data_IF_536184313689
#
_entry.id   IF_536184313689
#
_cell.length_a   1.000
_cell.length_b   1.000
_cell.length_c   1.000
_cell.angle_alpha   90.00
_cell.angle_beta   90.00
_cell.angle_gamma   90.00
#
_symmetry.space_group_name_H-M   'P 1'
#
loop_
_entity.id
_entity.type
_entity.pdbx_description
1 polymer ?
#
# COMPACT_ATOMS: atom_id res chain seq x y z
N UNK A 1 -16.72 26.26 25.50
CA UNK A 1 -18.00 25.31 25.37
C UNK A 1 -18.26 24.32 24.12
N UNK A 2 -17.66 25.13 22.77
CA UNK A 2 -17.87 24.94 21.47
C UNK A 2 -17.22 23.38 20.86
N UNK A 3 -16.00 23.53 21.08
CA UNK A 3 -14.71 22.89 20.81
C UNK A 3 -14.68 20.96 20.99
N UNK A 4 -15.97 20.41 21.96
CA UNK A 4 -15.82 19.34 22.00
C UNK A 4 -17.75 19.13 22.39
N UNK A 5 -18.31 19.71 21.64
CA UNK A 5 -20.07 19.89 21.60
C UNK A 5 -20.01 18.82 20.60
N UNK A 6 -21.29 17.87 20.65
CA UNK A 6 -21.61 17.17 19.83
C UNK A 6 -22.62 17.69 19.13
N UNK A 7 -23.44 19.05 19.21
CA UNK A 7 -24.29 19.75 18.08
C UNK A 7 -23.80 20.98 17.98
N UNK A 8 -23.58 20.78 16.55
CA UNK A 8 -23.11 22.18 15.85
C UNK A 8 -24.30 22.95 16.02
N UNK A 9 -24.73 24.09 16.76
CA UNK A 9 -25.41 25.27 16.65
C UNK A 9 -25.13 26.70 15.30
N UNK A 10 -23.93 26.53 15.06
CA UNK A 10 -23.23 27.50 14.08
C UNK A 10 -23.71 27.63 12.78
N UNK A 11 -24.39 28.01 12.19
CA UNK A 11 -25.13 28.31 10.59
C UNK A 11 -26.54 26.97 11.42
N UNK A 12 -26.31 25.84 9.94
CA UNK A 12 -27.62 25.19 9.96
C UNK A 12 -26.47 23.99 11.13
N UNK A 13 -28.05 23.71 11.53
CA UNK A 13 -27.81 22.66 12.92
C UNK A 13 -27.64 21.40 12.07
N UNK A 14 -26.71 20.34 12.89
CA UNK A 14 -26.18 19.64 12.57
C UNK A 14 -25.35 18.82 13.63
N UNK A 15 -25.78 17.78 13.77
CA UNK A 15 -24.73 16.57 14.61
C UNK A 15 -23.47 16.55 14.33
N UNK A 16 -22.19 16.81 15.14
CA UNK A 16 -20.92 16.10 15.00
C UNK A 16 -20.85 14.56 15.30
N UNK A 17 -20.77 14.35 14.61
CA UNK A 17 -20.83 12.63 14.10
C UNK A 17 -19.57 12.26 15.20
N UNK A 18 -18.10 12.72 14.53
CA UNK A 18 -16.99 12.26 15.73
C UNK A 18 -16.85 12.11 16.67
N UNK A 19 -17.26 13.56 17.35
CA UNK A 19 -17.51 13.89 18.72
C UNK A 19 -18.34 12.94 19.39
N UNK A 20 -19.87 12.53 18.98
CA UNK A 20 -21.14 11.48 19.39
C UNK A 20 -20.23 10.11 19.35
N UNK A 21 -19.31 9.56 18.39
CA UNK A 21 -18.50 8.51 18.66
C UNK A 21 -17.54 8.44 20.04
N UNK A 22 -16.86 9.73 19.45
CA UNK A 22 -15.76 9.65 20.93
C UNK A 22 -16.67 9.17 22.29
N UNK A 23 -17.75 9.97 22.82
CA UNK A 23 -18.17 10.63 23.10
C UNK A 23 -18.47 8.66 24.01
N UNK A 24 -19.49 8.50 22.82
CA UNK A 24 -19.86 6.59 23.48
C UNK A 24 -19.32 5.80 22.97
N UNK A 25 -18.01 6.05 23.11
CA UNK A 25 -17.15 4.94 22.98
C UNK A 25 -15.60 4.65 24.12
N UNK A 26 -16.07 3.46 24.66
CA UNK A 26 -14.98 2.92 25.50
C UNK A 26 -13.07 3.00 24.79
N UNK A 27 -13.04 2.89 23.41
CA UNK A 27 -12.06 2.61 22.99
C UNK A 27 -12.04 3.27 21.46
N UNK A 28 -10.96 4.41 21.37
CA UNK A 28 -10.77 5.05 20.22
C UNK A 28 -9.10 4.44 19.24
N UNK A 29 -9.42 4.55 18.00
CA UNK A 29 -7.78 4.46 17.49
C UNK A 29 -7.80 4.70 16.22
N UNK A 30 -6.21 4.94 15.77
CA UNK A 30 -6.16 5.08 14.59
C UNK A 30 -5.41 4.11 14.32
N UNK A 31 -5.00 4.08 12.70
CA UNK A 31 -4.76 2.94 11.49
C UNK A 31 -3.35 2.96 11.61
N UNK A 32 -2.47 3.57 11.97
CA UNK A 32 -0.85 3.60 11.80
C UNK A 32 -0.26 4.92 13.31
N UNK A 33 0.75 4.35 13.32
CA UNK A 33 1.55 5.50 14.77
C UNK A 33 1.55 6.97 14.55
N UNK A 34 1.94 7.00 13.35
CA UNK A 34 1.83 8.76 12.77
C UNK A 34 0.57 9.19 12.63
N UNK A 35 -0.85 8.16 12.17
CA UNK A 35 -1.85 8.89 12.39
C UNK A 35 -2.68 8.74 13.53
N UNK A 36 -2.37 7.51 14.35
CA UNK A 36 -3.08 7.88 15.97
C UNK A 36 -2.09 9.12 16.70
N UNK A 37 -0.85 9.60 16.83
CA UNK A 37 -0.39 10.78 17.00
C UNK A 37 -1.72 11.92 16.59
N UNK A 38 -1.56 12.17 14.88
CA UNK A 38 -2.51 13.14 14.36
C UNK A 38 -3.45 13.35 15.15
N UNK A 39 -4.09 11.96 15.54
CA UNK A 39 -5.47 12.20 15.57
C UNK A 39 -5.31 12.62 17.34
N UNK A 40 -4.68 12.50 18.04
CA UNK A 40 -4.42 12.81 20.13
C UNK A 40 -4.05 14.45 19.70
N UNK A 41 -2.77 14.73 19.20
CA UNK A 41 -2.18 15.83 19.31
C UNK A 41 -2.87 17.12 18.50
N UNK A 42 -3.32 17.00 17.54
CA UNK A 42 -4.56 17.78 16.22
C UNK A 42 -5.74 17.80 16.01
N UNK A 43 -6.17 16.57 15.83
CA UNK A 43 -7.96 16.48 15.49
C UNK A 43 -8.58 16.63 16.90
N UNK A 44 -8.32 15.18 18.14
CA UNK A 44 -9.24 15.56 18.89
C UNK A 44 -8.38 15.88 20.39
N UNK A 45 -7.85 16.74 19.97
CA UNK A 45 -7.13 16.89 21.33
C UNK A 45 -7.40 17.12 22.86
N UNK A 46 -8.32 17.97 22.68
CA UNK A 46 -9.42 18.33 23.73
C UNK A 46 -10.03 16.72 24.62
N UNK A 47 -10.49 15.84 23.79
CA UNK A 47 -10.82 14.55 24.11
C UNK A 47 -10.15 14.06 24.74
N UNK A 48 -8.61 13.78 23.99
CA UNK A 48 -7.41 12.86 24.76
C UNK A 48 -6.92 13.65 25.96
N UNK A 49 -7.15 14.74 26.13
CA UNK A 49 -6.82 15.35 27.31
C UNK A 49 -7.81 14.86 28.20
N UNK A 50 -8.94 14.98 28.15
CA UNK A 50 -10.05 14.66 28.82
C UNK A 50 -9.74 12.94 29.02
N UNK A 51 -9.93 12.03 28.06
CA UNK A 51 -9.97 10.57 28.16
C UNK A 51 -8.60 9.94 27.42
N UNK A 52 -7.43 10.25 28.41
CA UNK A 52 -6.36 9.70 27.33
C UNK A 52 -5.95 8.05 27.19
N UNK A 53 -6.74 7.22 28.15
CA UNK A 53 -6.93 6.08 28.33
C UNK A 53 -7.63 5.34 26.82
N UNK A 54 -8.78 6.41 26.63
CA UNK A 54 -9.95 5.66 25.11
C UNK A 54 -8.61 5.36 24.17
N UNK A 55 -7.58 6.58 24.11
CA UNK A 55 -7.11 6.48 22.72
C UNK A 55 -6.09 5.54 22.28
N UNK A 56 -6.14 4.47 21.04
CA UNK A 56 -4.80 3.24 21.22
C UNK A 56 -4.69 3.44 19.72
N UNK A 57 -3.62 2.72 19.42
CA UNK A 57 -2.97 2.56 17.86
C UNK A 57 -3.42 1.03 17.38
N UNK A 58 -4.20 0.78 16.49
CA UNK A 58 -4.24 -0.72 15.63
C UNK A 58 -3.50 -0.57 14.29
N UNK A 59 -2.38 -0.63 14.05
CA UNK A 59 -2.02 -0.46 12.77
C UNK A 59 -2.08 -1.51 11.62
N UNK A 60 -2.95 -0.79 10.59
CA UNK A 60 -3.58 -2.13 9.61
C UNK A 60 -2.46 -2.80 9.09
N UNK A 61 -3.17 -3.98 8.79
CA UNK A 61 -2.48 -5.42 8.28
C UNK A 61 -3.31 -6.07 6.75
N UNK A 62 -2.76 -6.66 6.58
CA UNK A 62 -3.13 -7.61 5.06
C UNK A 62 -3.03 -8.37 5.45
N UNK A 63 -4.13 -9.72 5.18
CA UNK A 63 -3.97 -11.20 5.56
C UNK A 63 -2.94 -12.07 4.17
N UNK A 64 -2.06 -12.76 4.67
CA UNK A 64 -1.18 -13.00 3.81
C UNK A 64 -1.72 -14.12 3.44
N UNK A 65 -3.05 -14.91 3.76
CA UNK A 65 -3.52 -15.72 2.80
C UNK A 65 -3.89 -15.54 1.44
N UNK A 66 -4.49 -14.43 1.14
CA UNK A 66 -4.87 -13.77 -0.08
C UNK A 66 -4.09 -12.66 -0.76
N UNK A 67 -2.85 -12.24 -0.49
CA UNK A 67 -2.15 -10.94 -0.65
C UNK A 67 -0.83 -12.04 -0.54
N UNK A 68 -0.66 -13.01 -0.51
CA UNK A 68 0.57 -13.75 -0.57
C UNK A 68 0.29 -15.44 -1.05
N UNK A 69 -0.18 -15.90 -0.53
CA UNK A 69 -0.45 -17.54 -0.52
C UNK A 69 -1.31 -17.19 -1.75
N UNK A 70 -2.54 -17.20 -1.86
CA UNK A 70 -3.19 -16.97 -3.50
C UNK A 70 -3.07 -16.63 -4.48
N UNK A 71 -2.44 -15.01 -4.07
CA UNK A 71 -1.93 -14.34 -5.18
C UNK A 71 -0.83 -14.67 -5.93
N UNK A 72 0.03 -15.13 -5.31
CA UNK A 72 1.59 -15.71 -5.85
C UNK A 72 1.87 -16.65 -5.26
N UNK A 73 1.32 -17.97 -6.17
CA UNK A 73 1.54 -19.30 -5.56
C UNK A 73 2.69 -19.96 -5.40
N UNK A 74 2.95 -19.32 -6.89
CA UNK A 74 4.88 -19.53 -7.24
C UNK A 74 5.47 -19.04 -5.76
N UNK A 75 5.43 -18.12 -5.67
CA UNK A 75 6.86 -16.99 -4.42
C UNK A 75 6.44 -18.42 -3.24
N UNK A 76 4.99 -18.47 -3.08
CA UNK A 76 4.45 -18.99 -1.74
C UNK A 76 5.34 -20.26 -2.26
N UNK A 77 5.03 -21.06 -2.68
CA UNK A 77 6.17 -22.28 -3.06
C UNK A 77 7.21 -22.67 -2.86
N UNK A 78 8.11 -21.28 -3.13
CA UNK A 78 9.81 -20.92 -2.90
C UNK A 78 9.53 -20.73 -1.36
N UNK A 79 8.95 -19.87 -0.93
CA UNK A 79 9.13 -19.41 0.32
C UNK A 79 9.09 -20.83 1.31
N UNK A 80 8.11 -21.58 1.27
CA UNK A 80 7.50 -23.24 1.91
C UNK A 80 8.85 -24.30 2.20
N UNK A 81 9.38 -24.32 0.31
CA UNK A 81 10.48 -24.77 0.22
C UNK A 81 12.18 -24.46 1.12
N UNK A 82 11.82 -23.56 1.68
CA UNK A 82 12.72 -22.72 2.59
C UNK A 82 12.83 -22.74 3.94
N UNK A 83 11.20 -22.38 4.38
CA UNK A 83 11.20 -21.80 5.57
C UNK A 83 9.82 -22.85 6.22
N UNK A 84 9.30 -24.13 5.39
CA UNK A 84 8.18 -24.81 6.04
C UNK A 84 6.62 -23.59 5.61
N UNK A 85 6.07 -24.80 5.66
CA UNK A 85 4.33 -23.82 5.67
C UNK A 85 3.95 -23.08 6.76
N UNK A 86 4.40 -22.88 8.08
CA UNK A 86 3.89 -22.62 9.15
C UNK A 86 4.10 -21.13 8.87
N UNK A 87 4.74 -20.59 8.23
CA UNK A 87 4.58 -19.00 7.71
C UNK A 87 2.98 -18.53 7.44
N UNK A 88 2.29 -18.90 6.92
CA UNK A 88 1.08 -18.93 6.39
C UNK A 88 -0.15 -18.59 7.54
N UNK A 89 0.20 -19.08 8.76
CA UNK A 89 -0.39 -18.53 9.91
C UNK A 89 0.38 -17.90 10.92
N UNK A 90 1.45 -18.11 10.71
CA UNK A 90 2.92 -17.14 11.79
C UNK A 90 3.38 -16.35 10.85
N UNK A 91 3.03 -14.98 10.21
CA UNK A 91 3.95 -14.43 8.95
C UNK A 91 5.29 -13.89 9.75
N UNK A 92 5.72 -13.78 11.20
CA UNK A 92 7.30 -13.32 11.55
C UNK A 92 7.96 -14.11 10.91
N UNK A 93 7.56 -15.71 10.91
CA UNK A 93 8.72 -16.66 10.42
C UNK A 93 9.23 -16.14 8.64
N UNK A 94 8.73 -15.59 7.86
CA UNK A 94 9.41 -14.85 6.88
C UNK A 94 10.71 -14.12 7.46
N UNK A 95 10.91 -13.91 8.78
CA UNK A 95 11.93 -13.57 9.14
C UNK A 95 13.48 -14.17 8.61
N UNK A 96 13.14 -15.26 8.98
CA UNK A 96 14.56 -16.52 8.26
C UNK A 96 14.70 -16.71 6.89
N UNK A 97 13.81 -15.93 5.95
CA UNK A 97 14.72 -15.52 4.50
C UNK A 97 15.63 -14.63 4.27
N UNK A 98 15.60 -13.79 5.68
CA UNK A 98 17.12 -12.72 5.36
C UNK A 98 18.24 -14.07 5.14
N UNK A 99 18.38 -15.02 5.84
CA UNK A 99 19.44 -15.95 5.45
C UNK A 99 19.66 -16.61 4.37
N UNK A 100 18.58 -16.08 3.12
CA UNK A 100 19.05 -16.62 2.06
C UNK A 100 19.17 -14.64 0.85
N UNK A 101 19.33 -13.81 1.48
CA UNK A 101 19.51 -12.83 0.82
C UNK A 101 21.04 -12.83 0.08
N UNK A 102 21.87 -12.96 0.49
CA UNK A 102 22.86 -13.61 -0.74
C UNK A 102 23.14 -15.07 -1.51
N UNK A 103 22.28 -15.77 -1.16
CA UNK A 103 22.20 -17.13 -1.88
C UNK A 103 21.36 -16.80 -3.15
N UNK A 104 22.32 -17.33 -4.36
CA UNK A 104 22.51 -16.78 -5.82
C UNK A 104 21.34 -17.68 -5.95
N UNK A 105 21.04 -19.05 -5.84
CA UNK A 105 20.14 -19.71 -6.22
C UNK A 105 18.59 -19.06 -5.81
N UNK A 106 18.71 -18.68 -4.24
CA UNK A 106 17.46 -18.51 -4.16
C UNK A 106 17.03 -17.22 -4.41
N UNK A 107 18.18 -16.29 -4.64
CA UNK A 107 17.93 -14.50 -5.93
C UNK A 107 17.22 -14.99 -6.92
N UNK A 108 17.73 -16.00 -8.01
CA UNK A 108 17.70 -17.00 -8.65
C UNK A 108 16.38 -17.23 -9.35
N UNK A 109 15.77 -18.19 -8.61
CA UNK A 109 14.42 -18.67 -8.13
C UNK A 109 13.34 -17.52 -8.25
N UNK A 110 13.36 -16.59 -7.13
CA UNK A 110 12.39 -15.14 -6.64
C UNK A 110 12.78 -14.53 -7.89
N UNK A 111 13.81 -13.98 -9.24
CA UNK A 111 13.91 -13.38 -10.21
C UNK A 111 13.04 -14.42 -11.33
N UNK A 112 13.44 -15.43 -11.15
CA UNK A 112 12.01 -16.27 -11.97
C UNK A 112 10.68 -16.32 -11.90
N UNK A 113 10.47 -16.16 -10.52
CA UNK A 113 8.90 -16.03 -10.40
C UNK A 113 8.39 -14.73 -10.21
N UNK A 114 9.28 -13.59 -10.35
CA UNK A 114 8.93 -12.17 -10.71
C UNK A 114 8.47 -12.36 -11.84
N UNK A 115 9.14 -12.65 -12.94
CA UNK A 115 9.31 -12.56 -14.14
C UNK A 115 7.96 -13.54 -14.64
N UNK A 116 7.81 -14.75 -14.35
CA UNK A 116 7.07 -15.40 -14.52
C UNK A 116 5.40 -14.77 -14.54
N UNK A 117 5.13 -13.61 -13.04
CA UNK A 117 4.63 -12.71 -13.01
C UNK A 117 4.10 -11.88 -13.50
N UNK A 118 5.03 -10.98 -14.21
CA UNK A 118 5.10 -9.97 -15.31
C UNK A 118 4.60 -10.81 -16.47
N UNK A 119 5.08 -11.63 -17.25
CA UNK A 119 4.41 -12.37 -17.66
C UNK A 119 2.82 -12.95 -18.35
N UNK A 120 2.36 -13.55 -16.96
CA UNK A 120 0.68 -13.77 -16.85
C UNK A 120 0.14 -12.32 -17.01
N UNK A 121 0.97 -11.01 -15.96
CA UNK A 121 0.00 -9.88 -15.79
C UNK A 121 0.31 -9.18 -17.63
N UNK A 122 1.04 -9.72 -18.46
CA UNK A 122 1.27 -8.66 -19.75
C UNK A 122 0.11 -9.47 -20.60
N UNK A 123 -0.08 -10.92 -20.40
CA UNK A 123 -1.02 -11.73 -21.17
C UNK A 123 -2.46 -11.41 -20.66
N UNK A 124 -2.81 -11.22 -19.46
CA UNK A 124 -4.05 -10.72 -18.87
C UNK A 124 -4.71 -9.09 -19.92
N UNK A 125 -3.26 -8.62 -19.61
CA UNK A 125 -3.47 -7.39 -19.86
C UNK A 125 -3.60 -7.02 -21.42
N UNK A 126 -3.40 -7.56 -22.43
CA UNK A 126 -3.32 -8.33 -24.05
C UNK A 126 -4.66 -8.59 -24.25
N UNK A 127 -5.31 -9.61 -23.50
CA UNK A 127 -6.37 -10.13 -23.28
C UNK A 127 -7.43 -9.23 -22.72
N UNK A 128 -7.29 -8.50 -22.15
CA UNK A 128 -8.80 -7.96 -21.22
C UNK A 128 -8.41 -6.79 -22.04
N UNK A 129 -7.58 -5.58 -22.59
CA UNK A 129 -7.43 -4.62 -22.91
C UNK A 129 -6.81 -4.48 -24.69
N UNK A 130 -6.42 -5.44 -24.84
CA UNK A 130 -5.66 -5.16 -26.17
C UNK A 130 -4.13 -4.20 -26.01
N UNK A 131 -3.96 -4.06 -25.04
CA UNK A 131 -2.59 -3.39 -24.59
C UNK A 131 -1.45 -4.82 -24.61
N UNK A 132 -0.20 -4.34 -25.24
CA UNK A 132 0.78 -5.30 -25.21
C UNK A 132 2.03 -4.32 -24.20
N UNK A 133 2.46 -4.62 -23.76
CA UNK A 133 3.51 -4.72 -22.33
C UNK A 133 4.59 -5.66 -22.75
N UNK A 134 5.79 -4.83 -22.45
CA UNK A 134 7.37 -5.38 -22.37
C UNK A 134 7.62 -5.99 -21.14
N UNK A 135 7.47 -7.37 -21.04
CA UNK A 135 7.50 -7.92 -19.42
C UNK A 135 9.24 -8.11 -19.44
N UNK A 136 9.76 -7.58 -19.81
CA UNK A 136 11.56 -7.10 -19.86
C UNK A 136 11.69 -6.11 -18.85
N UNK A 137 10.41 -5.10 -19.57
CA UNK A 137 10.64 -3.83 -18.65
C UNK A 137 10.04 -3.25 -17.15
N UNK A 138 10.81 -2.97 -16.40
CA UNK A 138 10.44 -2.34 -15.05
C UNK A 138 9.02 -2.19 -15.10
N UNK A 139 7.86 -2.95 -14.55
CA UNK A 139 6.80 -2.87 -14.27
C UNK A 139 6.36 -1.56 -12.82
N UNK A 140 6.21 -0.71 -13.05
CA UNK A 140 6.30 0.64 -12.49
C UNK A 140 4.30 1.11 -12.17
N UNK A 141 3.96 0.45 -10.91
CA UNK A 141 2.78 0.18 -10.39
C UNK A 141 1.83 1.17 -9.69
N UNK A 142 0.79 2.48 -9.83
CA UNK A 142 0.49 3.29 -9.05
C UNK A 142 -0.75 2.47 -8.75
N UNK A 143 -1.76 1.72 -7.84
CA UNK A 143 -3.37 1.43 -8.06
C UNK A 143 -3.64 1.83 -6.38
N UNK A 144 -4.04 2.58 -6.87
CA UNK A 144 -4.84 3.01 -5.34
C UNK A 144 -5.83 4.11 -6.04
N UNK A 145 -7.01 4.71 -4.87
CA UNK A 145 -8.41 5.12 -5.15
C UNK A 145 -7.75 6.79 -5.82
N UNK A 146 -8.24 7.37 -6.78
CA UNK A 146 -7.77 8.25 -7.56
C UNK A 146 -8.25 9.43 -6.72
N UNK A 147 -7.05 10.25 -6.12
CA UNK A 147 -7.18 11.45 -5.00
C UNK A 147 -6.21 12.39 -5.13
N UNK A 148 -6.27 13.38 -5.42
CA UNK A 148 -4.92 14.81 -5.41
C UNK A 148 -4.11 14.67 -4.17
N UNK A 149 -4.55 14.03 -2.67
CA UNK A 149 -3.52 13.59 -2.05
C UNK A 149 -2.60 12.33 -2.02
N UNK A 150 -2.68 11.72 -3.23
CA UNK A 150 -2.55 10.60 -3.12
C UNK A 150 -1.47 10.56 -4.54
N UNK A 151 -1.41 11.83 -5.19
CA UNK A 151 -0.47 12.54 -5.97
C UNK A 151 -0.17 11.45 -7.62
N UNK A 152 -1.44 11.05 -8.05
CA UNK A 152 -1.61 10.55 -9.44
C UNK A 152 -0.48 11.23 -10.66
N UNK A 153 -1.06 12.29 -10.54
CA UNK A 153 -0.51 13.70 -11.41
C UNK A 153 0.88 14.24 -11.15
N UNK A 154 1.41 13.67 -10.00
CA UNK A 154 2.69 13.87 -9.47
C UNK A 154 3.78 12.91 -10.48
N UNK A 155 3.13 11.75 -10.36
CA UNK A 155 3.56 10.42 -11.17
C UNK A 155 3.83 10.67 -12.55
N UNK A 156 2.16 11.10 -13.21
CA UNK A 156 2.21 11.72 -14.73
C UNK A 156 3.45 12.96 -14.82
N UNK A 157 3.55 13.80 -14.27
CA UNK A 157 4.91 14.32 -14.23
C UNK A 157 5.99 14.19 -14.77
N UNK A 158 6.74 12.79 -13.64
CA UNK A 158 7.38 12.14 -13.51
C UNK A 158 7.80 11.28 -14.83
N UNK A 159 6.53 11.15 -15.63
CA UNK A 159 6.41 9.98 -16.71
C UNK A 159 6.69 11.36 -17.57
N UNK A 160 6.37 12.41 -18.04
CA UNK A 160 6.46 13.58 -18.70
C UNK A 160 7.91 13.50 -18.68
N UNK A 161 8.56 14.05 -17.40
CA UNK A 161 9.66 13.96 -17.37
C UNK A 161 10.88 13.38 -17.89
N UNK A 162 10.35 12.19 -17.48
CA UNK A 162 11.56 10.87 -18.30
C UNK A 162 11.31 10.69 -19.73
N UNK A 163 10.03 11.31 -20.16
CA UNK A 163 9.94 10.85 -21.64
C UNK A 163 10.85 12.32 -22.94
N UNK A 164 10.36 13.13 -21.85
CA UNK A 164 11.75 14.52 -22.33
C UNK A 164 13.03 13.85 -22.28
N UNK A 165 13.47 13.96 -21.56
CA UNK A 165 14.81 12.89 -21.42
C UNK A 165 15.38 12.03 -22.20
N UNK A 166 14.72 11.22 -22.53
CA UNK A 166 14.72 10.17 -23.73
C UNK A 166 14.65 10.97 -24.94
N UNK A 167 13.64 12.09 -25.19
CA UNK A 167 13.36 12.57 -26.41
C UNK A 167 14.45 13.55 -26.90
N UNK A 168 15.70 14.09 -25.56
CA UNK A 168 16.60 14.84 -26.17
C UNK A 168 18.06 14.30 -25.98
N UNK A 169 17.96 12.89 -25.42
CA UNK A 169 19.61 12.11 -25.64
C UNK A 169 18.82 10.44 -25.91
N UNK A 170 18.45 10.20 -27.27
CA UNK A 170 18.34 9.18 -27.55
C UNK A 170 19.29 7.71 -27.50
N UNK A 171 20.41 8.80 -27.30
CA UNK A 171 21.57 7.57 -27.30
C UNK A 171 21.84 7.08 -25.96
N UNK A 172 21.39 7.57 -24.60
CA UNK A 172 21.97 7.58 -23.45
C UNK A 172 20.96 6.19 -23.09
N UNK A 173 21.39 5.28 -22.23
CA UNK A 173 20.95 4.21 -21.64
C UNK A 173 19.98 4.57 -20.63
N UNK A 174 18.82 4.09 -20.73
CA UNK A 174 17.58 4.20 -19.94
C UNK A 174 16.99 2.79 -19.39
N UNK A 175 16.21 2.75 -18.27
CA UNK A 175 15.98 1.57 -18.24
C UNK A 175 14.57 1.46 -18.95
N UNK A 176 14.01 0.57 -19.49
CA UNK A 176 12.42 0.51 -20.36
C UNK A 176 11.78 0.14 -18.86
N UNK A 177 10.29 1.07 -19.05
CA UNK A 177 9.25 0.85 -17.60
C UNK A 177 8.32 0.79 -18.74
N UNK A 178 6.93 0.39 -17.91
CA UNK A 178 5.94 0.02 -18.38
C UNK A 178 5.04 0.49 -17.19
N UNK A 179 4.60 1.87 -17.12
CA UNK A 179 3.96 2.83 -16.10
C UNK A 179 2.61 2.29 -16.21
N UNK A 180 1.67 2.02 -15.37
CA UNK A 180 0.23 1.29 -14.84
C UNK A 180 -0.04 2.16 -13.43
N UNK A 181 -1.41 2.98 -14.08
CA UNK A 181 -1.93 3.73 -12.85
C UNK A 181 -3.34 2.78 -12.93
N UNK A 182 -3.96 2.55 -11.50
CA UNK A 182 -5.36 2.02 -11.78
C UNK A 182 -6.01 2.31 -10.24
N UNK A 183 -6.88 2.82 -10.05
CA UNK A 183 -7.93 3.28 -9.67
C UNK A 183 -9.51 3.95 -10.17
N UNK A 184 -10.50 4.24 -9.17
CA UNK A 184 -11.17 4.76 -9.36
C UNK A 184 -11.90 5.96 -8.13
#
# INVERSE_FOLDING_TARGET
MRRMSLIEEDGEKRINMAHLCIAGSHAINGVAALHSEIIKRDVFKDFYELWPEKFQNKTNGITPRRWLLLSNPSLSDLIADKIGEDWITNLDLLQKLKEFDRNPGFLEALRRVKQENKLRAAQWLSEAYNVEVDPSSLFDIQVKRIHEYKRQLLNCLHIITLYNRIKRDPSKRYVPRTVMIGGK
#
